data_IF_173216221530
#
_entry.id   IF_173216221530
#
_cell.length_a   1.000
_cell.length_b   1.000
_cell.length_c   1.000
_cell.angle_alpha   90.00
_cell.angle_beta   90.00
_cell.angle_gamma   90.00
#
_symmetry.space_group_name_H-M   'P 1'
#
loop_
_entity.id
_entity.type
_entity.pdbx_description
1 polymer ?
#
# COMPACT_ATOMS: atom_id res chain seq x y z
N UNK A 1 -45.93 54.30 -41.90
CA UNK A 1 -45.60 54.12 -40.97
C UNK A 1 -44.67 52.58 -40.69
N UNK A 2 -43.06 52.84 -40.80
CA UNK A 2 -42.42 51.44 -40.49
C UNK A 2 -41.91 51.03 -39.52
N UNK A 3 -42.92 49.82 -39.05
CA UNK A 3 -42.52 48.94 -37.54
C UNK A 3 -40.92 48.31 -38.02
N UNK A 4 -40.36 48.86 -37.23
CA UNK A 4 -38.82 48.30 -37.35
C UNK A 4 -39.18 47.14 -35.99
N UNK A 5 -39.07 46.18 -36.52
CA UNK A 5 -39.22 44.41 -35.68
C UNK A 5 -37.87 44.54 -35.11
N UNK A 6 -37.99 44.59 -34.03
CA UNK A 6 -36.68 44.68 -32.76
C UNK A 6 -36.77 43.21 -32.91
N UNK A 7 -35.82 42.68 -33.64
CA UNK A 7 -35.08 41.15 -33.28
C UNK A 7 -34.34 41.28 -31.93
N UNK A 8 -34.94 40.67 -31.41
CA UNK A 8 -34.25 39.88 -29.89
C UNK A 8 -33.13 39.24 -30.42
N UNK A 9 -32.20 39.80 -29.94
CA UNK A 9 -31.08 38.53 -30.34
C UNK A 9 -31.35 37.67 -29.34
N UNK A 10 -31.88 36.61 -29.36
CA UNK A 10 -31.82 35.63 -28.41
C UNK A 10 -29.84 35.25 -27.82
N UNK A 11 -30.07 35.97 -26.90
CA UNK A 11 -28.71 35.75 -26.45
C UNK A 11 -28.82 34.18 -25.75
N UNK A 12 -28.09 33.19 -26.64
CA UNK A 12 -27.75 32.10 -26.32
C UNK A 12 -27.06 32.02 -25.31
N UNK A 13 -27.37 32.02 -23.96
CA UNK A 13 -26.23 31.79 -22.63
C UNK A 13 -26.04 30.28 -23.26
N UNK A 14 -24.98 29.89 -23.78
CA UNK A 14 -24.41 29.07 -23.86
C UNK A 14 -23.65 28.69 -22.31
N UNK A 15 -24.04 28.11 -21.22
CA UNK A 15 -23.34 27.57 -20.25
C UNK A 15 -21.86 27.13 -20.25
N UNK A 16 -21.07 27.91 -20.07
CA UNK A 16 -19.85 27.02 -20.84
C UNK A 16 -19.78 26.03 -19.81
N UNK A 17 -19.39 24.76 -19.48
CA UNK A 17 -19.06 23.95 -18.74
C UNK A 17 -17.38 23.52 -18.34
N UNK A 18 -16.61 23.84 -19.23
CA UNK A 18 -15.46 23.47 -19.15
C UNK A 18 -14.50 24.11 -17.98
N UNK A 19 -14.92 24.82 -17.10
CA UNK A 19 -14.57 25.23 -15.94
C UNK A 19 -14.74 24.36 -15.15
N UNK A 20 -16.02 23.66 -15.14
CA UNK A 20 -16.42 22.76 -13.94
C UNK A 20 -15.77 21.34 -14.37
N UNK A 21 -15.93 20.99 -15.77
CA UNK A 21 -14.85 19.84 -16.10
C UNK A 21 -13.36 19.79 -15.68
N UNK A 22 -12.48 20.99 -15.61
CA UNK A 22 -11.31 20.95 -15.27
C UNK A 22 -10.94 20.83 -14.09
N UNK A 23 -12.12 21.20 -12.95
CA UNK A 23 -11.89 20.76 -12.05
C UNK A 23 -12.37 19.46 -11.40
N UNK A 24 -13.52 19.05 -12.11
CA UNK A 24 -13.58 17.49 -11.85
C UNK A 24 -12.11 16.26 -12.29
N UNK A 25 -11.44 17.23 -13.47
CA UNK A 25 -10.40 16.24 -14.04
C UNK A 25 -9.25 16.46 -12.97
N UNK A 26 -9.02 17.68 -12.10
CA UNK A 26 -7.85 17.94 -11.25
C UNK A 26 -8.36 17.20 -9.88
N UNK A 27 -9.54 17.14 -9.77
CA UNK A 27 -10.05 16.23 -8.60
C UNK A 27 -9.52 14.44 -8.74
N UNK A 28 -9.97 14.24 -9.90
CA UNK A 28 -9.99 12.54 -10.67
C UNK A 28 -8.48 12.45 -10.36
N UNK A 29 -7.83 13.44 -11.20
CA UNK A 29 -5.90 13.04 -10.96
C UNK A 29 -5.66 12.80 -9.22
N UNK A 30 -5.99 13.54 -8.57
CA UNK A 30 -5.74 14.43 -7.20
C UNK A 30 -5.72 12.74 -6.72
N UNK A 31 -6.77 12.52 -6.61
CA UNK A 31 -7.84 11.09 -6.63
C UNK A 31 -6.61 9.92 -6.55
N UNK A 32 -6.41 9.75 -7.87
CA UNK A 32 -6.01 8.51 -8.74
C UNK A 32 -4.23 8.89 -7.72
N UNK A 33 -3.62 9.99 -7.25
CA UNK A 33 -2.10 9.73 -7.05
C UNK A 33 -2.42 9.93 -5.74
N UNK A 34 -3.55 10.31 -5.00
CA UNK A 34 -3.40 9.84 -3.71
C UNK A 34 -3.71 8.40 -3.45
N UNK A 35 -4.22 7.98 -3.87
CA UNK A 35 -5.01 6.74 -4.27
C UNK A 35 -3.74 5.46 -3.63
N UNK A 36 -2.11 5.93 -4.53
CA UNK A 36 -1.24 5.04 -4.59
C UNK A 36 -0.25 4.88 -3.81
N UNK A 37 -0.46 5.42 -2.75
CA UNK A 37 0.53 5.39 -1.37
C UNK A 37 0.20 3.82 -0.41
N UNK A 38 -0.54 2.97 -0.87
CA UNK A 38 -0.54 1.64 0.03
C UNK A 38 0.68 1.13 -0.49
N UNK A 39 1.45 0.88 0.85
CA UNK A 39 2.91 0.52 0.40
C UNK A 39 2.02 -1.79 0.55
N UNK A 40 2.70 -2.06 -0.31
CA UNK A 40 2.44 -3.58 -0.27
C UNK A 40 3.75 -4.22 -0.20
N UNK A 41 4.04 -5.56 -0.06
CA UNK A 41 4.78 -6.22 0.29
C UNK A 41 5.01 -6.98 -0.85
N UNK A 42 4.55 -7.12 -1.73
CA UNK A 42 5.05 -7.53 -2.87
C UNK A 42 4.20 -8.52 -3.70
N UNK A 43 3.55 -9.32 -2.60
CA UNK A 43 3.05 -10.48 -2.80
C UNK A 43 1.83 -10.37 -2.34
N UNK A 44 0.66 -11.04 -2.86
CA UNK A 44 -0.76 -11.06 -2.37
C UNK A 44 -0.57 -12.65 -1.62
N UNK A 45 -0.98 -12.26 -0.03
CA UNK A 45 -0.95 -12.89 1.03
C UNK A 45 -2.62 -13.17 1.09
N UNK A 46 -2.06 -14.47 1.63
CA UNK A 46 -3.51 -14.98 2.90
C UNK A 46 -3.51 -15.09 4.00
N UNK A 47 -3.48 -13.87 4.97
CA UNK A 47 -3.40 -13.73 6.76
C UNK A 47 -4.23 -15.03 7.05
N UNK A 48 -3.78 -15.54 8.30
CA UNK A 48 -4.47 -16.28 8.89
C UNK A 48 -5.38 -15.36 10.14
N UNK A 49 -6.27 -16.12 10.22
CA UNK A 49 -7.57 -15.23 10.94
C UNK A 49 -6.70 -16.08 12.59
N UNK A 50 -6.51 -14.74 13.76
CA UNK A 50 -6.14 -14.50 14.98
C UNK A 50 -6.93 -13.88 15.92
N UNK A 51 -7.71 -14.39 17.26
CA UNK A 51 -7.83 -13.78 18.01
C UNK A 51 -7.42 -12.73 18.41
N UNK A 52 -5.94 -12.48 18.53
CA UNK A 52 -5.67 -11.06 19.00
C UNK A 52 -4.78 -10.31 18.18
N UNK A 53 -4.75 -10.24 17.00
CA UNK A 53 -4.41 -9.32 16.07
C UNK A 53 -4.61 -7.58 16.30
N UNK A 54 -3.07 -7.45 15.64
CA UNK A 54 -3.62 -5.65 16.46
C UNK A 54 -3.05 -4.76 15.11
N UNK A 55 -3.88 -3.99 15.22
CA UNK A 55 -3.46 -3.20 13.56
C UNK A 55 -2.22 -2.21 13.73
N UNK A 56 -1.54 -2.42 13.01
CA UNK A 56 -0.27 -1.34 12.87
C UNK A 56 -0.04 -0.64 11.81
N UNK A 57 -0.77 0.53 11.82
CA UNK A 57 -0.93 1.34 10.89
C UNK A 57 0.41 1.70 9.99
N UNK A 58 1.54 2.58 11.30
CA UNK A 58 2.85 2.94 10.97
C UNK A 58 4.03 2.05 10.94
N UNK A 59 3.58 0.56 10.24
CA UNK A 59 4.76 -0.20 9.67
C UNK A 59 5.39 -0.11 8.59
N UNK A 60 6.25 0.25 8.25
CA UNK A 60 7.70 1.03 7.29
C UNK A 60 8.14 -0.38 6.85
N UNK A 61 8.26 -1.45 7.07
CA UNK A 61 9.14 -2.85 6.62
C UNK A 61 8.23 -3.89 6.92
N UNK A 62 7.54 -4.00 5.71
CA UNK A 62 7.12 -5.41 5.10
C UNK A 62 7.54 -6.29 4.90
N UNK A 63 7.30 -7.32 5.38
CA UNK A 63 7.64 -9.32 4.72
C UNK A 63 6.99 -9.60 4.48
N UNK A 64 6.69 -10.10 3.42
CA UNK A 64 5.20 -11.23 3.35
C UNK A 64 5.81 -12.53 2.81
N UNK A 65 5.42 -13.43 3.39
CA UNK A 65 5.62 -15.01 3.34
C UNK A 65 4.80 -15.53 2.04
N UNK A 66 4.65 -15.91 0.92
CA UNK A 66 4.03 -16.72 0.09
C UNK A 66 3.30 -18.00 0.01
N UNK A 67 2.33 -18.85 -0.44
CA UNK A 67 2.16 -19.84 -0.20
C UNK A 67 3.14 -20.96 -0.79
N UNK A 68 3.91 -20.79 -1.22
CA UNK A 68 5.15 -21.49 -1.50
C UNK A 68 6.69 -21.39 -0.65
N UNK A 69 6.54 -20.49 0.20
CA UNK A 69 7.29 -20.06 1.24
C UNK A 69 8.42 -19.19 0.63
N UNK A 70 7.71 -18.70 -0.49
CA UNK A 70 8.79 -17.03 -0.68
C UNK A 70 8.80 -16.30 0.09
N UNK A 71 10.08 -15.38 0.18
CA UNK A 71 10.17 -14.01 1.06
C UNK A 71 10.41 -13.13 0.58
N UNK A 72 8.57 -12.18 0.54
CA UNK A 72 9.21 -11.12 -0.22
C UNK A 72 9.51 -9.48 0.59
N UNK A 73 10.53 -9.08 -0.21
CA UNK A 73 10.53 -7.45 0.48
C UNK A 73 10.64 -6.72 -0.89
N UNK A 74 10.06 -5.68 -0.24
CA UNK A 74 9.71 -4.55 -1.00
C UNK A 74 9.43 -4.83 -2.68
N UNK A 75 8.28 -5.75 -2.55
CA UNK A 75 7.89 -6.12 -3.84
C UNK A 75 8.92 -6.99 -4.59
N UNK A 76 9.92 -7.52 -4.25
CA UNK A 76 11.21 -8.33 -4.47
C UNK A 76 11.09 -9.95 -4.05
N UNK A 77 11.74 -10.80 -4.42
CA UNK A 77 11.86 -11.67 -3.46
C UNK A 77 13.04 -12.06 -3.31
N UNK A 78 13.44 -12.20 -2.08
CA UNK A 78 14.83 -12.04 -1.63
C UNK A 78 15.05 -13.53 -0.84
N UNK A 79 16.34 -14.27 -0.90
CA UNK A 79 17.03 -15.28 0.03
C UNK A 79 16.63 -15.09 1.34
N UNK A 80 16.35 -16.07 2.28
CA UNK A 80 16.60 -16.01 3.48
C UNK A 80 17.52 -15.50 4.62
N UNK A 81 18.98 -15.93 3.13
CA UNK A 81 20.11 -15.11 3.84
C UNK A 81 20.52 -14.22 3.52
N UNK A 82 19.45 -13.34 2.84
CA UNK A 82 19.78 -12.23 2.70
C UNK A 82 19.17 -11.05 3.49
N UNK A 83 18.02 -11.34 4.53
CA UNK A 83 17.04 -11.15 5.23
C UNK A 83 17.97 -10.21 5.53
N UNK A 84 18.71 -10.56 6.71
CA UNK A 84 19.65 -9.42 7.67
C UNK A 84 20.08 -8.37 7.24
N UNK A 85 21.08 -8.25 5.61
CA UNK A 85 21.45 -7.59 5.03
C UNK A 85 20.57 -6.39 4.61
N UNK A 86 19.08 -6.79 4.30
CA UNK A 86 18.16 -6.08 3.97
C UNK A 86 17.48 -5.28 4.73
N UNK A 87 17.65 -6.07 6.06
CA UNK A 87 16.98 -5.04 7.27
C UNK A 87 17.74 -4.21 7.75
N UNK A 88 18.70 -4.23 7.86
CA UNK A 88 19.61 -3.36 8.27
C UNK A 88 19.91 -2.43 7.26
N UNK A 89 20.14 -2.49 6.21
CA UNK A 89 19.75 -1.21 5.66
C UNK A 89 18.57 -0.45 5.65
N UNK A 90 17.36 -1.12 5.25
CA UNK A 90 16.19 -0.23 5.32
C UNK A 90 15.82 0.08 6.82
N UNK A 91 16.25 0.05 7.67
CA UNK A 91 16.48 0.77 9.04
C UNK A 91 17.33 1.48 9.48
N UNK A 92 18.70 1.34 8.62
CA UNK A 92 19.57 2.97 8.34
C UNK A 92 19.00 4.01 7.95
N UNK A 93 18.02 3.21 6.92
CA UNK A 93 17.35 4.94 6.14
C UNK A 93 16.15 4.98 7.16
N UNK A 94 15.16 4.45 7.89
CA UNK A 94 14.56 4.47 8.88
C UNK A 94 14.45 3.59 10.23
N UNK A 95 15.01 4.47 10.83
CA UNK A 95 15.11 3.77 12.26
C UNK A 95 14.11 3.52 13.16
N UNK A 96 13.21 4.71 13.37
CA UNK A 96 11.78 3.96 13.47
C UNK A 96 10.23 3.65 13.12
N UNK A 97 10.95 2.80 11.82
CA UNK A 97 10.37 2.12 11.19
C UNK A 97 10.39 0.45 11.96
N UNK A 98 8.98 0.13 12.00
CA UNK A 98 8.77 -1.56 12.53
C UNK A 98 8.35 -2.08 11.31
N UNK A 99 8.85 -3.22 11.93
CA UNK A 99 9.09 -4.90 10.77
C UNK A 99 7.80 -5.67 11.24
N UNK A 100 7.17 -5.73 10.24
CA UNK A 100 5.92 -6.65 10.24
C UNK A 100 6.30 -8.04 9.07
N UNK A 101 5.68 -9.20 9.77
CA UNK A 101 5.67 -10.15 8.97
C UNK A 101 4.32 -10.48 8.09
N UNK A 102 3.98 -10.82 7.04
CA UNK A 102 2.68 -11.00 6.83
C UNK A 102 2.96 -12.62 5.97
N UNK A 103 2.29 -13.67 6.83
CA UNK A 103 2.18 -14.86 6.40
C UNK A 103 1.49 -15.20 5.85
N UNK A 104 1.27 -15.80 4.13
CA UNK A 104 0.07 -16.43 3.83
C UNK A 104 -0.23 -17.60 4.98
N UNK A 105 -1.77 -17.87 4.86
CA UNK A 105 -2.11 -19.04 5.41
C UNK A 105 -1.69 -20.25 5.21
N UNK A 106 -1.27 -20.74 3.53
CA UNK A 106 -0.85 -21.81 3.54
C UNK A 106 0.62 -21.94 3.69
N UNK A 107 1.31 -20.78 3.91
CA UNK A 107 2.93 -20.84 4.18
C UNK A 107 3.07 -21.80 5.30
N UNK A 108 4.50 -22.38 5.40
CA UNK A 108 4.84 -23.46 6.22
C UNK A 108 5.37 -22.13 7.93
N UNK A 109 5.20 -23.37 8.90
CA UNK A 109 5.66 -22.59 10.15
C UNK A 109 7.33 -22.90 10.32
N UNK A 110 7.52 -24.01 9.37
CA UNK A 110 9.24 -23.57 9.32
C UNK A 110 9.69 -22.21 8.55
N UNK A 111 8.92 -21.92 7.94
CA UNK A 111 9.65 -20.64 6.43
C UNK A 111 8.90 -19.22 7.77
N UNK A 112 7.70 -19.29 8.70
CA UNK A 112 7.76 -18.20 9.43
C UNK A 112 9.31 -18.04 10.71
N UNK A 113 9.71 -19.39 11.23
CA UNK A 113 10.60 -19.71 12.12
C UNK A 113 11.67 -18.92 11.42
N UNK A 114 12.42 -19.57 10.08
CA UNK A 114 12.97 -19.06 9.30
C UNK A 114 13.49 -17.63 9.51
N UNK A 115 12.04 -17.09 8.64
CA UNK A 115 12.14 -15.49 8.79
C UNK A 115 12.32 -14.54 10.52
N UNK A 116 11.95 -15.30 10.93
CA UNK A 116 11.38 -14.61 12.82
C UNK A 116 13.29 -14.88 13.21
N UNK A 117 13.80 -15.87 13.19
CA UNK A 117 14.80 -16.30 13.42
C UNK A 117 15.73 -15.26 12.72
N UNK A 118 16.01 -14.43 11.31
CA UNK A 118 17.01 -13.78 10.66
C UNK A 118 16.41 -12.49 11.07
N UNK A 119 15.40 -12.58 11.70
CA UNK A 119 15.15 -11.18 11.81
C UNK A 119 15.81 -11.02 13.32
N UNK A 120 15.92 -11.49 14.30
CA UNK A 120 16.29 -11.73 15.68
C UNK A 120 17.89 -11.70 15.30
N UNK A 121 18.63 -12.24 14.32
CA UNK A 121 19.48 -11.83 14.00
C UNK A 121 20.28 -10.74 13.66
N UNK A 122 19.06 -9.91 12.69
CA UNK A 122 19.69 -8.47 12.44
C UNK A 122 19.31 -7.54 13.92
N UNK A 123 18.73 -8.08 15.11
CA UNK A 123 18.43 -7.11 16.29
C UNK A 123 17.16 -6.99 16.43
N UNK A 124 15.98 -7.23 15.51
CA UNK A 124 14.71 -7.65 16.36
C UNK A 124 14.10 -8.46 16.39
N UNK A 125 14.27 -7.82 17.97
CA UNK A 125 13.61 -8.87 19.18
C UNK A 125 12.38 -9.22 19.48
N UNK A 126 11.31 -8.68 19.12
CA UNK A 126 9.77 -9.16 19.01
C UNK A 126 9.34 -8.45 17.17
N UNK A 127 9.17 -9.73 16.20
CA UNK A 127 8.84 -9.25 15.04
C UNK A 127 7.16 -9.15 15.29
N UNK A 128 6.48 -8.32 14.43
CA UNK A 128 5.03 -8.86 14.77
C UNK A 128 4.92 -9.48 12.98
N UNK A 129 3.76 -10.13 13.81
CA UNK A 129 3.39 -11.10 12.61
C UNK A 129 1.60 -10.99 12.18
N UNK A 130 1.48 -10.27 11.05
CA UNK A 130 0.55 -9.75 10.45
C UNK A 130 -0.46 -10.70 10.57
N UNK A 131 -1.79 -11.19 10.86
CA UNK A 131 -2.63 -12.07 10.68
C UNK A 131 -3.94 -11.07 10.08
N UNK A 132 -4.74 -11.87 9.32
CA UNK A 132 -6.11 -11.16 9.05
C UNK A 132 -7.27 -11.31 9.89
N UNK A 133 -7.25 -9.77 9.92
CA UNK A 133 -9.04 -9.90 10.43
C UNK A 133 -9.93 -9.45 9.69
N UNK A 134 -10.95 -10.25 10.01
CA UNK A 134 -12.56 -10.05 9.32
C UNK A 134 -12.57 -8.70 9.39
#
# INVERSE_FOLDING_TARGET
MRRVSKRQSEDDTKIDITPMLDVVFIMLIFFIVTASFIKESGAKVVKPDAETSVKRPNATILLAIDENDKIWLDRKTIDPRSIKVNINRLRAENPEGEVVVQADVDSTAEAVIKVVDALKDAGILIPYVATSTE
#
